data_IF_264263765136
#
_entry.id   IF_264263765136
#
_cell.length_a   1.000
_cell.length_b   1.000
_cell.length_c   1.000
_cell.angle_alpha   90.00
_cell.angle_beta   90.00
_cell.angle_gamma   90.00
#
_symmetry.space_group_name_H-M   'P 1'
#
loop_
_entity.id
_entity.type
_entity.pdbx_description
1 polymer ?
#
# COMPACT_ATOMS: atom_id res chain seq x y z
N UNK A 1 -3.84 23.80 -24.29
CA UNK A 1 -3.84 22.58 -24.13
C UNK A 1 -4.72 21.93 -22.79
N UNK A 2 -5.60 21.19 -22.37
CA UNK A 2 -5.57 20.51 -21.60
C UNK A 2 -5.25 19.31 -21.37
N UNK A 3 -4.23 19.04 -20.19
CA UNK A 3 -3.61 17.62 -20.32
C UNK A 3 -5.00 16.66 -20.35
N UNK A 4 -4.72 15.85 -21.46
CA UNK A 4 -5.88 14.51 -21.42
C UNK A 4 -5.32 13.94 -20.40
N UNK A 5 -6.57 13.77 -19.71
CA UNK A 5 -6.69 13.01 -18.33
C UNK A 5 -6.03 11.45 -18.55
N UNK A 6 -5.21 10.67 -18.16
CA UNK A 6 -4.40 9.79 -18.29
C UNK A 6 -5.79 9.09 -17.22
N UNK A 7 -6.05 7.74 -18.12
CA UNK A 7 -6.93 6.66 -17.54
C UNK A 7 -6.08 5.78 -16.25
N UNK A 8 -7.54 6.28 -14.93
CA UNK A 8 -7.02 5.76 -13.86
C UNK A 8 -6.30 4.47 -14.08
N UNK A 9 -5.27 3.97 -13.43
CA UNK A 9 -5.01 2.43 -12.84
C UNK A 9 -5.76 1.68 -12.14
N UNK A 10 -6.22 2.02 -10.84
CA UNK A 10 -7.13 1.61 -10.48
C UNK A 10 -8.44 2.42 -10.28
N UNK A 11 -10.03 1.80 -10.45
CA UNK A 11 -10.94 2.42 -10.48
C UNK A 11 -11.89 1.87 -9.43
N UNK A 12 -12.90 2.35 -8.61
CA UNK A 12 -13.81 2.03 -7.95
C UNK A 12 -15.00 2.60 -8.69
N UNK A 13 -16.30 1.69 -9.15
CA UNK A 13 -17.26 2.50 -9.77
C UNK A 13 -18.55 2.24 -8.81
N UNK A 14 -18.77 3.05 -7.69
CA UNK A 14 -20.16 2.54 -6.97
C UNK A 14 -20.12 1.32 -6.21
N UNK A 15 -18.65 0.56 -5.34
CA UNK A 15 -18.59 -0.81 -5.43
C UNK A 15 -18.79 -0.69 -3.55
N UNK A 16 -19.89 -1.71 -3.32
CA UNK A 16 -20.35 -2.24 -1.92
C UNK A 16 -19.57 -3.24 -1.56
N UNK A 17 -19.85 -3.42 -0.14
CA UNK A 17 -18.93 -4.97 0.23
C UNK A 17 -19.86 -5.28 1.60
N UNK A 18 -20.45 -6.75 1.11
CA UNK A 18 -20.90 -6.98 2.68
C UNK A 18 -20.49 -7.85 3.09
N UNK A 19 -20.33 -8.46 4.43
CA UNK A 19 -20.14 -9.61 5.16
C UNK A 19 -21.57 -10.15 5.83
N UNK A 20 -22.60 -11.09 5.45
CA UNK A 20 -23.41 -11.44 6.22
C UNK A 20 -24.43 -9.80 6.31
N UNK A 21 -24.80 -10.06 7.05
CA UNK A 21 -25.62 -8.23 7.59
C UNK A 21 -25.05 -7.08 7.30
N UNK A 22 -23.62 -7.15 7.68
CA UNK A 22 -23.04 -5.74 7.94
C UNK A 22 -22.43 -5.80 6.52
N UNK A 23 -22.46 -4.53 5.93
CA UNK A 23 -22.10 -3.68 5.16
C UNK A 23 -20.60 -2.81 5.89
N UNK A 24 -19.73 -3.51 5.07
CA UNK A 24 -18.84 -3.26 5.40
C UNK A 24 -17.79 -1.97 4.42
N UNK A 25 -18.37 -1.53 2.83
CA UNK A 25 -18.28 -0.36 2.09
C UNK A 25 -19.35 -0.43 1.33
N UNK A 26 -19.69 1.16 1.19
CA UNK A 26 -20.71 1.43 1.06
C UNK A 26 -21.00 2.92 -0.17
N UNK A 27 -21.19 2.30 -1.65
CA UNK A 27 -21.26 3.25 -2.37
C UNK A 27 -19.61 4.06 -2.85
N UNK A 28 -18.71 3.18 -2.84
CA UNK A 28 -16.94 3.74 -2.99
C UNK A 28 -16.88 4.05 -4.47
N UNK A 29 -16.43 5.24 -4.57
CA UNK A 29 -15.95 5.73 -6.24
C UNK A 29 -14.90 6.34 -5.73
N UNK A 30 -13.69 5.83 -6.19
CA UNK A 30 -12.44 5.40 -6.05
C UNK A 30 -11.66 5.85 -7.02
N UNK A 31 -10.68 6.48 -7.47
CA UNK A 31 -9.45 6.01 -8.08
C UNK A 31 -8.16 6.81 -8.02
N UNK A 32 -7.49 5.75 -8.61
CA UNK A 32 -5.84 5.91 -8.00
C UNK A 32 -5.31 5.97 -9.97
N UNK A 33 -4.65 7.29 -10.42
CA UNK A 33 -4.08 7.54 -11.26
C UNK A 33 -2.40 6.78 -10.99
N UNK A 34 -1.83 6.24 -12.95
CA UNK A 34 -0.56 6.37 -13.19
C UNK A 34 0.61 6.96 -12.08
N UNK A 35 1.47 6.29 -11.64
CA UNK A 35 2.49 6.82 -10.44
C UNK A 35 2.29 7.51 -9.69
N UNK A 36 0.84 7.76 -8.90
CA UNK A 36 0.57 8.41 -7.76
C UNK A 36 0.49 7.05 -6.63
N UNK A 37 0.77 7.84 -5.49
CA UNK A 37 0.81 7.27 -4.40
C UNK A 37 -0.57 7.48 -3.45
N UNK A 38 -1.32 6.77 -3.65
CA UNK A 38 -2.35 7.19 -2.89
C UNK A 38 -2.75 6.93 -1.36
N UNK A 39 -3.14 7.11 -0.37
CA UNK A 39 -3.35 7.10 0.88
C UNK A 39 -4.83 6.90 1.27
N UNK A 40 -4.76 5.63 1.78
CA UNK A 40 -6.28 5.85 2.54
C UNK A 40 -5.86 5.54 4.14
N UNK A 41 -6.76 6.80 4.95
CA UNK A 41 -6.74 7.36 5.69
C UNK A 41 -7.94 6.93 6.53
N UNK A 42 -7.94 6.28 7.59
CA UNK A 42 -9.47 6.35 8.25
C UNK A 42 -9.14 5.55 9.71
N UNK A 43 -9.97 5.17 10.39
CA UNK A 43 -9.90 4.38 11.70
C UNK A 43 -9.55 3.43 11.60
N UNK A 44 -9.98 2.13 12.23
CA UNK A 44 -9.92 0.52 12.34
C UNK A 44 -11.29 0.06 11.98
N UNK A 45 -11.06 -0.30 11.53
CA UNK A 45 -12.86 -1.07 10.60
C UNK A 45 -13.38 -0.03 9.50
N UNK A 46 -12.74 1.21 9.20
CA UNK A 46 -13.04 1.75 7.75
C UNK A 46 -13.39 1.36 6.56
N UNK A 47 -12.74 0.09 6.76
CA UNK A 47 -12.86 -0.50 5.03
C UNK A 47 -11.64 -0.44 4.19
N UNK A 48 -10.71 0.33 4.95
CA UNK A 48 -9.38 0.61 4.19
C UNK A 48 -8.92 -1.18 3.57
N UNK A 49 -8.91 -1.33 4.68
CA UNK A 49 -8.15 -3.25 4.28
C UNK A 49 -9.35 -4.07 3.06
N UNK A 50 -10.07 -3.76 3.45
CA UNK A 50 -11.15 -4.27 2.32
C UNK A 50 -11.29 -3.54 0.92
N UNK A 51 -10.91 -2.56 0.90
CA UNK A 51 -10.94 -1.45 -0.48
C UNK A 51 -9.60 -2.21 -1.02
N UNK A 52 -8.12 -2.40 -0.79
CA UNK A 52 -7.09 -3.39 -1.27
C UNK A 52 -7.27 -4.32 -1.71
N UNK A 53 -7.86 -5.56 -0.63
CA UNK A 53 -8.18 -6.61 -1.17
C UNK A 53 -9.44 -6.81 -2.10
N UNK A 54 -10.01 -6.06 -2.58
CA UNK A 54 -11.10 -5.92 -3.54
C UNK A 54 -10.45 -5.83 -5.07
N UNK A 55 -9.15 -4.72 -4.93
CA UNK A 55 -7.92 -4.61 -6.17
C UNK A 55 -7.96 -5.71 -6.71
N UNK A 56 -6.93 -6.81 -5.82
CA UNK A 56 -6.42 -8.12 -6.26
C UNK A 56 -7.60 -8.92 -6.30
N UNK A 57 -8.78 -9.23 -6.16
CA UNK A 57 -9.71 -10.11 -6.07
C UNK A 57 -9.51 -11.13 -4.92
N UNK A 58 -8.94 -10.31 -3.75
CA UNK A 58 -8.95 -11.43 -2.71
C UNK A 58 -10.33 -11.38 -1.99
N UNK A 59 -11.45 -10.15 -2.20
CA UNK A 59 -12.60 -9.79 -1.99
C UNK A 59 -13.53 -9.76 -3.48
N UNK A 60 -14.73 -9.59 -3.78
CA UNK A 60 -15.16 -9.61 -4.75
C UNK A 60 -16.36 -8.65 -4.17
N UNK A 61 -16.46 -7.86 -4.79
CA UNK A 61 -17.74 -6.22 -4.54
C UNK A 61 -18.72 -7.20 -4.75
N UNK A 62 -20.12 -6.78 -3.92
CA UNK A 62 -21.73 -7.23 -3.59
C UNK A 62 -22.28 -6.20 -4.90
N UNK A 63 -21.96 -5.61 -4.79
CA UNK A 63 -22.75 -4.49 -5.68
C UNK A 63 -21.12 -3.32 -6.91
N UNK A 64 -21.36 -2.70 -7.96
CA UNK A 64 -20.57 -1.91 -8.50
C UNK A 64 -19.75 -3.01 -8.87
N UNK A 65 -18.58 -1.94 -9.49
CA UNK A 65 -17.32 -2.44 -10.39
C UNK A 65 -16.14 -2.33 -9.62
N UNK A 66 -14.95 -2.94 -9.27
CA UNK A 66 -13.51 -2.21 -9.58
C UNK A 66 -12.71 -2.89 -10.76
N UNK A 67 -12.18 -1.89 -11.62
CA UNK A 67 -11.22 -2.02 -12.44
C UNK A 67 -9.94 -1.62 -12.19
N UNK A 68 -9.72 -2.85 -12.97
CA UNK A 68 -7.58 -2.01 -13.47
C UNK A 68 -6.97 -2.47 -14.50
N UNK A 69 -6.70 -1.52 -14.64
CA UNK A 69 -6.19 -0.98 -16.39
C UNK A 69 -7.36 -0.97 -17.00
N UNK A 70 -8.27 -0.05 -16.70
CA UNK A 70 -9.19 0.29 -17.50
C UNK A 70 -10.41 -0.87 -17.65
N UNK A 71 -10.09 -2.85 -16.96
CA UNK A 71 -10.55 -3.93 -17.24
C UNK A 71 -11.12 -4.23 -16.00
N UNK A 72 -12.38 -4.36 -16.00
CA UNK A 72 -13.08 -4.98 -14.82
C UNK A 72 -12.25 -6.04 -14.13
N UNK A 73 -11.96 -6.08 -12.95
CA UNK A 73 -11.22 -7.55 -12.05
C UNK A 73 -12.26 -8.47 -12.10
N UNK A 74 -13.47 -8.57 -12.08
CA UNK A 74 -14.17 -9.77 -12.57
C UNK A 74 -14.09 -10.45 -13.36
N UNK A 75 -13.90 -10.18 -14.41
CA UNK A 75 -13.63 -10.48 -15.92
C UNK A 75 -12.18 -11.25 -16.52
N UNK A 76 -11.29 -10.99 -15.43
CA UNK A 76 -9.95 -11.13 -15.27
C UNK A 76 -9.82 -12.32 -15.04
N UNK A 77 -8.38 -13.21 -15.11
CA UNK A 77 -7.97 -14.50 -14.99
C UNK A 77 -7.24 -13.86 -13.47
N UNK A 78 -7.90 -14.50 -12.26
CA UNK A 78 -7.52 -14.20 -11.47
C UNK A 78 -5.80 -13.99 -10.51
N UNK A 79 -5.13 -15.18 -11.45
CA UNK A 79 -4.12 -15.81 -11.06
C UNK A 79 -3.09 -14.44 -11.35
N UNK A 80 -3.50 -14.50 -13.14
CA UNK A 80 -2.88 -13.45 -13.42
C UNK A 80 -2.84 -11.80 -13.22
N UNK A 81 -4.23 -11.59 -12.66
CA UNK A 81 -4.41 -10.42 -12.18
C UNK A 81 -3.36 -10.04 -10.44
N UNK A 82 -3.38 -11.43 -10.03
CA UNK A 82 -2.61 -10.87 -8.46
C UNK A 82 -1.05 -10.97 -8.72
N UNK A 83 -0.57 -12.17 -9.58
CA UNK A 83 0.84 -11.96 -10.09
C UNK A 83 0.73 -10.80 -10.65
N UNK A 84 0.47 -10.12 -11.36
CA UNK A 84 0.88 -8.69 -11.64
C UNK A 84 0.66 -7.29 -10.51
N UNK A 85 0.37 -7.86 -9.63
CA UNK A 85 0.15 -6.94 -8.69
C UNK A 85 0.97 -6.91 -7.60
N UNK A 86 1.78 -6.02 -6.90
CA UNK A 86 2.76 -6.63 -5.65
C UNK A 86 1.63 -6.17 -4.34
N UNK A 87 2.08 -7.20 -3.58
CA UNK A 87 1.13 -6.72 -2.30
C UNK A 87 1.82 -6.89 -0.79
N UNK A 88 1.97 -5.88 -0.09
CA UNK A 88 2.38 -5.50 0.84
C UNK A 88 1.87 -5.75 2.16
N UNK A 89 1.64 -7.50 3.00
CA UNK A 89 0.98 -7.70 3.87
C UNK A 89 1.11 -6.94 5.27
N UNK A 90 0.42 -6.82 6.29
CA UNK A 90 0.68 -6.39 7.37
C UNK A 90 1.53 -7.28 7.77
N UNK A 91 2.68 -7.17 8.78
CA UNK A 91 3.54 -7.72 9.33
C UNK A 91 4.70 -8.81 8.24
N UNK A 92 4.50 -8.22 7.06
CA UNK A 92 5.31 -8.64 5.87
C UNK A 92 4.93 -9.76 5.29
N UNK A 93 4.43 -10.69 6.25
CA UNK A 93 3.57 -11.89 5.71
C UNK A 93 4.64 -12.69 4.80
N UNK A 94 6.07 -12.91 5.49
CA UNK A 94 6.68 -13.48 5.12
C UNK A 94 6.62 -15.33 5.03
N UNK A 95 7.04 -16.17 4.37
CA UNK A 95 7.11 -17.62 4.31
C UNK A 95 8.10 -18.14 5.18
N UNK A 96 8.02 -18.56 6.62
CA UNK A 96 8.72 -18.52 7.63
C UNK A 96 9.78 -20.14 7.33
N UNK A 97 9.52 -20.55 6.33
CA UNK A 97 10.39 -21.94 5.83
C UNK A 97 10.64 -21.92 4.75
N UNK A 98 10.95 -20.22 3.91
CA UNK A 98 11.81 -19.99 3.07
C UNK A 98 12.52 -19.43 3.41
N UNK A 99 14.12 -19.38 2.95
CA UNK A 99 14.67 -18.15 2.70
C UNK A 99 14.53 -16.29 2.17
N UNK A 100 15.28 -15.64 2.97
CA UNK A 100 14.88 -14.54 2.06
C UNK A 100 15.17 -14.15 0.43
N UNK A 101 15.89 -15.01 -0.13
CA UNK A 101 15.88 -15.16 -1.58
C UNK A 101 14.97 -16.30 -2.23
N UNK A 102 14.50 -17.16 -1.43
CA UNK A 102 13.12 -17.84 -1.68
C UNK A 102 11.87 -16.51 -1.50
N UNK A 103 11.50 -15.92 -0.40
CA UNK A 103 10.61 -15.33 -0.38
C UNK A 103 10.51 -14.45 -1.73
N UNK A 104 11.64 -13.65 -1.77
CA UNK A 104 11.57 -12.67 -2.85
C UNK A 104 11.13 -13.27 -4.30
N UNK A 105 11.93 -14.41 -4.79
CA UNK A 105 11.62 -15.22 -5.85
C UNK A 105 11.07 -16.11 -6.07
N UNK A 106 9.72 -15.79 -4.91
CA UNK A 106 8.49 -16.65 -5.34
C UNK A 106 7.30 -16.42 -6.44
N UNK A 107 7.14 -15.20 -6.37
CA UNK A 107 6.26 -14.85 -7.81
C UNK A 107 6.98 -15.22 -9.08
N UNK A 108 8.17 -14.67 -9.50
CA UNK A 108 8.98 -14.70 -10.45
C UNK A 108 9.06 -16.22 -10.59
N UNK A 109 9.26 -17.01 -9.77
CA UNK A 109 9.29 -18.86 -9.54
C UNK A 109 7.88 -19.21 -10.13
N UNK A 110 6.84 -18.82 -9.85
CA UNK A 110 5.79 -19.71 -10.25
C UNK A 110 5.18 -19.09 -11.58
N UNK A 111 5.81 -17.51 -12.09
CA UNK A 111 5.72 -17.29 -12.97
C UNK A 111 6.22 -17.51 -14.20
N UNK A 112 7.25 -18.67 -14.00
CA UNK A 112 8.31 -19.25 -14.83
C UNK A 112 9.22 -18.57 -15.48
N UNK A 113 9.99 -17.96 -14.73
CA UNK A 113 11.36 -17.25 -15.00
C UNK A 113 12.18 -18.31 -14.84
N UNK A 114 13.26 -17.59 -15.59
CA UNK A 114 14.49 -19.01 -15.49
C UNK A 114 15.56 -18.41 -14.27
N UNK A 115 15.34 -19.51 -13.69
CA UNK A 115 16.20 -19.51 -12.21
C UNK A 115 17.47 -18.25 -12.24
N UNK A 116 18.36 -18.40 -13.54
CA UNK A 116 19.76 -16.93 -13.61
C UNK A 116 18.94 -15.20 -13.38
N UNK A 117 17.87 -15.12 -14.02
CA UNK A 117 17.28 -13.85 -13.77
C UNK A 117 16.31 -13.90 -12.62
N UNK A 118 15.88 -15.02 -12.05
CA UNK A 118 15.27 -14.99 -10.58
C UNK A 118 16.48 -14.26 -9.78
N UNK A 119 17.34 -15.02 -9.71
CA UNK A 119 18.96 -14.84 -8.80
C UNK A 119 19.44 -13.20 -9.03
N UNK A 120 19.95 -12.66 -10.53
CA UNK A 120 19.59 -11.26 -10.58
C UNK A 120 18.55 -10.68 -9.96
N UNK A 121 17.35 -10.56 -10.28
CA UNK A 121 16.53 -9.81 -9.63
C UNK A 121 16.37 -9.95 -8.04
N UNK A 122 16.53 -11.07 -7.67
CA UNK A 122 16.70 -10.85 -6.11
C UNK A 122 17.68 -10.20 -5.41
N UNK A 123 18.89 -10.15 -6.15
CA UNK A 123 20.36 -9.37 -5.95
C UNK A 123 20.19 -7.92 -5.90
N UNK A 124 19.32 -7.33 -7.24
CA UNK A 124 18.76 -6.01 -7.45
C UNK A 124 18.04 -5.64 -6.50
N UNK A 125 17.27 -6.25 -6.00
CA UNK A 125 15.54 -6.08 -5.01
C UNK A 125 16.33 -6.14 -3.30
N UNK A 126 17.51 -6.60 -2.85
CA UNK A 126 18.62 -6.65 -1.89
C UNK A 126 18.77 -5.43 -1.92
N UNK A 127 19.83 -4.95 -2.80
CA UNK A 127 20.46 -3.72 -2.90
C UNK A 127 19.51 -2.34 -2.78
N UNK A 128 18.13 -2.84 -4.03
CA UNK A 128 17.17 -1.62 -3.82
C UNK A 128 16.55 -1.02 -2.87
N UNK A 129 16.43 -2.28 -1.99
CA UNK A 129 15.70 -1.92 -0.68
C UNK A 129 16.77 -2.01 0.73
N UNK A 130 18.23 -2.16 0.29
CA UNK A 130 18.84 -1.49 1.56
C UNK A 130 19.66 -2.71 2.16
N UNK A 131 19.17 -3.86 1.77
CA UNK A 131 19.54 -5.38 2.23
C UNK A 131 20.85 -5.46 1.84
N UNK A 132 21.69 -5.85 3.16
CA UNK A 132 22.85 -6.85 2.68
C UNK A 132 23.05 -8.07 2.13
N UNK A 133 23.58 -8.55 0.83
CA UNK A 133 23.63 -9.20 0.11
C UNK A 133 23.36 -10.95 0.90
N UNK A 134 24.01 -11.23 1.75
CA UNK A 134 24.68 -12.11 2.92
C UNK A 134 22.76 -12.56 3.63
N UNK A 135 21.83 -11.67 3.48
CA UNK A 135 20.65 -11.33 4.02
C UNK A 135 19.68 -12.58 3.29
N UNK A 136 20.34 -13.31 2.33
CA UNK A 136 19.38 -13.99 0.95
C UNK A 136 19.37 -15.28 1.61
N UNK A 137 20.94 -15.62 2.17
CA UNK A 137 20.40 -16.87 2.83
C UNK A 137 19.36 -17.51 3.51
N UNK A 138 18.89 -16.04 5.18
CA UNK A 138 18.64 -15.98 6.56
C UNK A 138 17.14 -16.01 5.96
N UNK A 139 16.63 -17.08 7.15
CA UNK A 139 15.29 -17.05 7.23
C UNK A 139 14.48 -15.95 7.73
N UNK A 140 13.07 -16.07 7.75
CA UNK A 140 12.19 -14.72 8.76
C UNK A 140 12.23 -14.13 10.33
N UNK A 141 12.85 -15.51 11.02
CA UNK A 141 13.01 -15.78 12.36
C UNK A 141 14.38 -15.05 12.64
N UNK A 142 15.21 -14.65 11.85
CA UNK A 142 16.73 -14.33 11.72
C UNK A 142 16.79 -12.78 11.73
N UNK A 143 15.59 -12.42 10.82
CA UNK A 143 15.66 -10.75 10.98
C UNK A 143 14.90 -9.82 11.88
N UNK A 144 15.33 -8.64 11.66
CA UNK A 144 14.91 -7.53 12.68
C UNK A 144 13.77 -7.04 11.70
N UNK A 145 12.19 -6.28 12.79
CA UNK A 145 11.14 -5.95 11.96
C UNK A 145 11.86 -5.35 10.77
N UNK A 146 12.77 -4.56 10.74
CA UNK A 146 13.01 -3.70 9.87
C UNK A 146 12.72 -4.23 8.26
N UNK A 147 13.86 -5.22 8.66
CA UNK A 147 14.95 -6.15 7.63
C UNK A 147 13.68 -7.27 7.21
N UNK A 148 12.63 -7.34 7.92
CA UNK A 148 11.63 -8.48 7.58
C UNK A 148 10.41 -7.03 6.92
N UNK A 149 10.03 -6.67 6.61
CA UNK A 149 9.33 -5.45 6.32
C UNK A 149 10.39 -4.98 4.93
N UNK A 150 11.39 -4.81 5.25
CA UNK A 150 11.79 -4.63 3.66
C UNK A 150 12.17 -5.74 2.17
N UNK A 151 12.05 -7.02 3.07
CA UNK A 151 11.94 -8.50 2.41
C UNK A 151 10.55 -8.30 2.02
N UNK A 152 9.48 -8.11 2.47
CA UNK A 152 8.27 -7.56 2.58
C UNK A 152 8.23 -7.21 0.85
N UNK A 153 8.61 -6.00 1.18
CA UNK A 153 8.26 -4.82 -0.28
C UNK A 153 9.34 -5.47 -1.13
N UNK A 154 10.27 -6.23 -1.37
CA UNK A 154 11.22 -6.83 -2.53
C UNK A 154 10.52 -7.78 -3.28
N UNK A 155 9.96 -8.45 -2.44
CA UNK A 155 8.95 -9.32 -2.54
C UNK A 155 7.67 -9.19 -3.34
N UNK A 156 6.90 -7.83 -3.11
CA UNK A 156 6.15 -7.07 -3.65
C UNK A 156 6.72 -6.48 -4.95
N UNK A 157 7.51 -6.45 -5.12
CA UNK A 157 8.79 -5.65 -6.60
C UNK A 157 9.19 -6.44 -7.46
N UNK A 158 8.89 -8.17 -6.93
CA UNK A 158 9.99 -8.70 -7.78
C UNK A 158 9.77 -9.13 -8.91
N UNK A 159 8.01 -9.35 -9.32
CA UNK A 159 7.42 -9.67 -10.87
C UNK A 159 7.38 -7.73 -11.38
N UNK A 160 7.81 -7.09 -11.15
CA UNK A 160 8.11 -5.40 -11.90
C UNK A 160 6.90 -5.30 -11.82
N UNK A 161 6.04 -5.26 -11.06
CA UNK A 161 4.43 -5.01 -10.82
C UNK A 161 4.22 -3.36 -11.19
N UNK A 162 3.23 -2.62 -12.04
CA UNK A 162 3.04 -1.48 -12.13
C UNK A 162 2.05 -0.63 -10.66
N UNK A 163 1.36 -1.79 -10.18
CA UNK A 163 0.57 -1.42 -9.00
C UNK A 163 1.16 -2.27 -7.64
N UNK A 164 1.71 -1.46 -6.65
CA UNK A 164 1.97 -1.92 -5.76
C UNK A 164 0.90 -1.46 -3.88
N UNK A 165 0.07 -2.84 -3.56
CA UNK A 165 -0.52 -2.42 -3.09
C UNK A 165 0.08 -2.27 -1.29
N UNK A 166 -0.51 -1.96 -0.04
CA UNK A 166 -0.07 -1.76 0.66
C UNK A 166 -0.26 -1.83 2.10
N UNK A 167 -0.51 -2.97 3.13
CA UNK A 167 -1.74 -2.62 3.77
C UNK A 167 -1.02 -2.54 5.17
N UNK A 168 -0.79 -0.99 6.03
CA UNK A 168 -0.14 -0.87 7.18
C UNK A 168 1.13 -0.94 6.92
N UNK A 169 1.82 -0.54 5.96
CA UNK A 169 3.03 -1.06 5.69
C UNK A 169 3.99 -0.99 7.18
N UNK A 170 4.26 -0.35 7.90
CA UNK A 170 4.83 0.78 8.86
C UNK A 170 4.68 0.86 10.53
N UNK A 171 3.21 0.11 10.09
CA UNK A 171 2.52 0.28 11.66
C UNK A 171 3.41 -0.54 12.60
N UNK A 172 3.99 -2.05 12.42
CA UNK A 172 4.48 -2.55 13.34
C UNK A 172 6.48 -2.58 13.60
N UNK A 173 6.11 -1.23 13.27
CA UNK A 173 8.13 -0.61 13.54
C UNK A 173 8.09 0.20 14.76
N UNK A 174 9.46 0.21 15.41
CA UNK A 174 10.10 1.68 15.83
C UNK A 174 9.67 2.81 15.42
N UNK A 175 9.83 3.99 16.18
CA UNK A 175 9.42 5.67 15.61
C UNK A 175 10.82 5.61 14.16
N UNK A 176 12.11 5.38 14.83
CA UNK A 176 13.12 5.11 14.25
C UNK A 176 13.30 4.67 13.15
N UNK A 177 13.01 3.05 12.95
CA UNK A 177 12.96 2.19 11.66
C UNK A 177 11.82 2.58 11.22
N UNK A 178 10.88 2.91 11.42
CA UNK A 178 9.77 3.61 10.58
C UNK A 178 10.00 5.01 9.61
N UNK A 179 11.16 6.13 10.05
CA UNK A 179 11.37 7.14 9.62
C UNK A 179 12.13 7.08 8.44
N UNK A 180 13.44 5.86 9.00
CA UNK A 180 14.19 5.19 8.04
C UNK A 180 13.78 4.45 6.81
N UNK A 181 12.73 3.49 6.81
CA UNK A 181 12.12 2.94 5.92
C UNK A 181 11.46 3.58 5.03
N UNK A 182 10.60 4.65 5.27
CA UNK A 182 9.67 5.75 4.95
C UNK A 182 10.37 6.54 3.71
N UNK A 183 11.64 6.94 4.50
CA UNK A 183 12.46 7.76 3.36
C UNK A 183 13.24 7.05 2.45
N UNK A 184 13.25 6.08 2.86
CA UNK A 184 13.91 4.79 1.92
C UNK A 184 12.70 4.73 0.86
N UNK A 185 11.71 3.89 0.68
CA UNK A 185 10.54 4.32 0.43
C UNK A 185 10.26 5.15 -0.50
N UNK A 186 10.49 6.81 -0.31
CA UNK A 186 10.31 7.29 -1.03
C UNK A 186 11.17 7.78 -2.16
N UNK A 187 12.01 7.33 -2.03
CA UNK A 187 13.45 7.50 -2.97
C UNK A 187 13.66 6.19 -3.27
N UNK A 188 13.10 5.02 -3.47
CA UNK A 188 12.44 3.85 -3.98
C UNK A 188 11.48 4.14 -5.37
N UNK A 189 10.64 5.02 -4.44
CA UNK A 189 9.11 5.18 -5.61
C UNK A 189 9.49 6.41 -6.32
N UNK A 190 10.08 7.34 -6.20
CA UNK A 190 11.12 8.56 -7.45
C UNK A 190 11.81 7.72 -8.28
N UNK A 191 12.30 6.42 -7.94
CA UNK A 191 13.63 5.76 -8.96
C UNK A 191 12.15 5.03 -10.05
N UNK A 192 11.10 4.24 -9.40
CA UNK A 192 10.37 3.04 -9.60
C UNK A 192 9.29 4.01 -10.79
N UNK A 193 8.45 5.07 -10.21
CA UNK A 193 7.71 5.39 -10.61
C UNK A 193 5.96 4.63 -10.63
N UNK A 194 5.76 3.68 -9.65
CA UNK A 194 4.79 2.71 -9.26
C UNK A 194 3.26 3.13 -9.02
N UNK A 195 2.56 3.03 -9.18
CA UNK A 195 0.95 3.60 -8.38
C UNK A 195 0.91 2.55 -7.34
N UNK A 196 1.08 2.96 -6.05
CA UNK A 196 1.06 3.15 -4.80
C UNK A 196 -0.77 3.22 -4.28
N UNK A 197 -0.86 2.01 -3.60
CA UNK A 197 -2.01 2.11 -2.76
C UNK A 197 -2.02 1.87 -0.88
N UNK A 198 -1.49 2.71 -0.40
CA UNK A 198 -1.12 2.17 1.05
C UNK A 198 -2.71 2.67 1.85
N UNK A 199 -2.69 1.42 2.87
CA UNK A 199 -3.68 1.92 4.04
C UNK A 199 -2.48 1.87 5.33
N UNK A 200 -3.17 3.42 5.86
CA UNK A 200 -2.53 3.84 6.77
C UNK A 200 -3.90 4.06 8.02
N UNK A 201 -3.96 4.09 9.20
CA UNK A 201 -4.55 5.37 10.68
C UNK A 201 -3.39 6.26 10.64
N UNK A 202 -2.19 6.46 10.54
CA UNK A 202 -1.59 7.92 10.91
C UNK A 202 -1.38 8.84 9.45
N UNK A 203 -1.83 10.18 10.24
CA UNK A 203 -2.22 11.03 9.32
C UNK A 203 -0.61 11.78 8.73
N UNK A 204 0.47 11.32 9.89
CA UNK A 204 1.88 11.76 9.35
C UNK A 204 2.12 10.56 8.30
N UNK A 205 2.17 9.30 8.09
CA UNK A 205 2.48 8.20 7.31
C UNK A 205 1.54 8.90 5.68
N UNK A 206 0.61 9.76 6.18
CA UNK A 206 -0.51 9.82 5.03
C UNK A 206 0.12 11.00 4.56
N UNK A 207 0.32 11.89 5.48
CA UNK A 207 0.57 13.11 4.58
C UNK A 207 2.45 13.28 4.10
N UNK A 208 3.17 12.48 4.44
CA UNK A 208 4.14 12.17 4.09
C UNK A 208 4.22 11.60 3.18
N UNK A 209 3.73 10.19 2.74
CA UNK A 209 4.20 9.66 1.86
C UNK A 209 2.85 9.97 0.52
N UNK A 210 1.79 10.09 1.13
CA UNK A 210 0.96 10.36 -0.01
C UNK A 210 0.67 11.64 -0.70
N UNK A 211 0.10 11.51 -2.20
CA UNK A 211 0.11 12.17 -3.51
C UNK A 211 -1.11 12.86 -3.33
N UNK A 212 -1.79 11.81 -3.08
CA UNK A 212 -3.36 12.04 -2.63
C UNK A 212 -3.65 11.36 -1.26
N UNK A 213 -4.37 11.90 -0.52
CA UNK A 213 -5.43 10.88 0.81
C UNK A 213 -6.94 10.90 0.81
N UNK A 214 -7.38 9.79 0.32
CA UNK A 214 -8.66 9.36 0.51
C UNK A 214 -8.69 8.85 1.98
N UNK A 215 -9.66 10.01 2.58
CA UNK A 215 -10.26 9.46 4.21
C UNK A 215 -11.87 8.81 3.71
N UNK A 216 -11.59 7.50 4.63
CA UNK A 216 -12.24 6.72 4.66
C UNK A 216 -12.91 6.81 6.29
N UNK A 217 -14.54 6.86 6.73
CA UNK A 217 -15.42 6.68 7.84
C UNK A 217 -16.36 5.32 7.53
N UNK A 218 -16.42 4.81 8.47
CA UNK A 218 -17.56 3.94 8.56
C UNK A 218 -18.09 3.03 7.08
N UNK A 219 -17.19 2.96 6.55
CA UNK A 219 -17.13 2.31 4.84
C UNK A 219 -17.56 3.12 4.11
N UNK A 220 -17.17 4.47 3.99
CA UNK A 220 -17.37 5.48 2.93
C UNK A 220 -16.56 6.04 2.62
N UNK A 221 -16.28 7.03 1.53
CA UNK A 221 -15.25 8.03 0.99
C UNK A 221 -15.85 9.44 1.37
N UNK A 222 -15.15 9.76 2.45
CA UNK A 222 -15.49 11.26 3.16
C UNK A 222 -14.61 11.99 1.61
N UNK A 223 -13.25 11.81 1.14
CA UNK A 223 -12.93 12.93 0.51
C UNK A 223 -11.95 12.44 0.05
N UNK A 224 -11.60 13.32 -1.38
CA UNK A 224 -9.99 12.59 -1.34
C UNK A 224 -9.05 14.31 -1.76
N UNK A 225 -7.96 14.41 -1.14
CA UNK A 225 -7.66 15.93 -1.34
C UNK A 225 -5.86 15.30 -1.40
N UNK A 226 -5.15 16.40 -1.92
CA UNK A 226 -3.69 16.76 -1.51
C UNK A 226 -3.24 16.88 0.24
N UNK A 227 -2.07 16.69 0.44
CA UNK A 227 -1.69 16.88 1.87
C UNK A 227 -1.58 18.38 2.12
N UNK A 228 -1.61 19.20 1.13
CA UNK A 228 -1.79 20.42 1.23
C UNK A 228 -3.18 21.27 1.90
N UNK A 229 -4.16 20.46 0.94
CA UNK A 229 -5.90 20.46 0.53
C UNK A 229 -6.20 20.12 2.44
N UNK A 230 -5.70 18.96 2.26
CA UNK A 230 -6.43 18.43 3.18
C UNK A 230 -6.20 19.00 5.09
N UNK A 231 -4.79 19.50 5.57
CA UNK A 231 -4.15 20.43 5.87
C UNK A 231 -5.09 21.20 6.62
N UNK A 232 -6.13 22.26 5.59
CA UNK A 232 -6.88 23.38 5.11
C UNK A 232 -8.66 23.08 4.94
N UNK A 233 -8.82 21.96 4.89
CA UNK A 233 -10.17 21.10 4.72
C UNK A 233 -11.02 21.71 6.10
N UNK A 234 -12.25 22.55 5.33
CA UNK A 234 -13.23 22.36 6.19
C UNK A 234 -13.97 21.19 6.76
N UNK A 235 -13.86 20.31 5.97
CA UNK A 235 -14.70 18.90 6.45
C UNK A 235 -14.43 18.50 7.45
N UNK A 236 -15.90 18.19 8.34
CA UNK A 236 -15.53 17.61 10.28
C UNK A 236 -14.54 16.63 10.57
N UNK A 237 -14.68 15.54 9.04
CA UNK A 237 -13.85 14.28 9.76
C UNK A 237 -11.97 14.65 9.30
N UNK A 238 -12.08 15.10 8.10
CA UNK A 238 -10.43 16.27 7.99
C UNK A 238 -9.97 16.95 9.14
N UNK A 239 -11.03 17.78 9.91
CA UNK A 239 -10.30 18.52 10.29
C UNK A 239 -10.47 18.09 11.79
N UNK A 240 -10.91 17.16 12.03
CA UNK A 240 -11.11 16.63 13.51
C UNK A 240 -9.44 15.66 13.36
N UNK A 241 -8.85 15.00 11.98
CA UNK A 241 -7.81 13.95 12.05
C UNK A 241 -6.53 15.15 12.22
N UNK A 242 -6.82 16.45 12.14
CA UNK A 242 -5.75 17.88 11.76
C UNK A 242 -5.63 18.04 12.97
N UNK A 243 -6.77 18.49 13.53
CA UNK A 243 -6.84 18.94 15.30
C UNK A 243 -6.36 17.70 16.07
N UNK A 244 -6.31 16.87 16.06
CA UNK A 244 -6.03 15.21 16.73
C UNK A 244 -4.91 15.49 16.45
N UNK A 245 -3.94 15.64 15.75
CA UNK A 245 -2.59 16.37 15.25
C UNK A 245 -1.70 17.11 15.66
N UNK A 246 -2.59 18.22 15.55
CA UNK A 246 -2.09 19.15 16.39
C UNK A 246 -2.19 19.29 17.92
N UNK A 247 -3.08 18.62 18.63
CA UNK A 247 -2.52 18.56 19.79
C UNK A 247 -1.96 17.61 20.65
N UNK A 248 -1.44 16.82 19.71
CA UNK A 248 -0.27 15.80 19.98
C UNK A 248 1.03 16.77 19.67
N UNK A 249 0.99 17.21 18.75
CA UNK A 249 2.58 18.39 18.59
C UNK A 249 2.32 19.34 20.09
N UNK A 250 1.85 19.82 20.01
CA UNK A 250 1.84 20.81 21.34
C UNK A 250 2.05 20.25 22.43
N UNK A 251 1.16 18.89 23.21
CA UNK A 251 1.66 18.41 24.15
C UNK A 251 3.00 17.81 24.41
N UNK A 252 3.51 17.48 22.76
CA UNK A 252 4.98 16.97 23.20
C UNK A 252 5.89 18.59 23.39
N UNK A 253 5.45 19.58 23.23
CA UNK A 253 6.34 20.86 23.01
C UNK A 253 5.98 21.82 24.56
N UNK A 254 5.08 21.29 24.88
CA UNK A 254 4.76 21.89 26.86
C UNK A 254 5.43 20.71 27.34
N UNK A 255 5.40 19.32 27.43
CA UNK A 255 6.30 18.46 28.67
C UNK A 255 7.52 18.41 28.33
N UNK A 256 8.60 19.63 27.41
CA UNK A 256 9.80 19.81 27.58
C UNK A 256 10.07 20.80 28.20
N UNK A 257 9.37 21.75 28.79
CA UNK A 257 9.38 22.41 30.27
C UNK A 257 9.75 22.40 31.34
#
# INVERSE_FOLDING_TARGET
MQPTAESPVIEFRNVSYRVGRTEVLRDLSLRAQPGEILALLGRSGSGKTTTLKLVNRLLSPTAGEVLVRGLSNAQADVIHLRRSIGYVIQDAGLFPHFTVAKNIGLVPRISGWPEPKIRARVEELLQLTGLAPEIASRYPHQLSGGQRQRVGVARALAADPEILLMDEPFGALDPLTRDELQREFLSLQKRLRKTVVFVTHDLREAMRLGSRIALMEAGKLVTVLSPADFLRSSDPWASAYVKAFGDLESAVAEGTS
#
